data_IF_896127343550
#
_entry.id   IF_896127343550
#
_cell.length_a   1.000
_cell.length_b   1.000
_cell.length_c   1.000
_cell.angle_alpha   90.00
_cell.angle_beta   90.00
_cell.angle_gamma   90.00
#
_symmetry.space_group_name_H-M   'P 1'
#
loop_
_entity.id
_entity.type
_entity.pdbx_description
1 polymer ?
#
# COMPACT_ATOMS: atom_id res chain seq x y z
N UNK A 1 -33.61 61.13 18.44
CA UNK A 1 -32.92 59.76 18.99
C UNK A 1 -32.28 59.44 17.27
N UNK A 2 -31.11 59.60 17.41
CA UNK A 2 -30.32 59.25 15.99
C UNK A 2 -29.79 57.58 16.32
N UNK A 3 -30.91 56.81 15.64
CA UNK A 3 -29.83 55.48 15.35
C UNK A 3 -28.42 55.54 14.81
N UNK A 4 -27.49 55.38 15.23
CA UNK A 4 -25.85 55.32 14.24
C UNK A 4 -25.86 53.64 13.94
N UNK A 5 -26.38 53.55 12.96
CA UNK A 5 -25.93 51.61 12.47
C UNK A 5 -24.70 51.52 11.75
N UNK A 6 -23.50 51.39 12.28
CA UNK A 6 -22.85 50.84 12.17
C UNK A 6 -22.64 49.50 11.66
N UNK A 7 -22.48 48.91 10.14
CA UNK A 7 -22.71 47.86 9.40
C UNK A 7 -21.00 47.22 9.27
N UNK A 8 -20.90 46.37 10.07
CA UNK A 8 -19.68 45.53 10.08
C UNK A 8 -19.82 44.73 8.51
N UNK A 9 -20.24 45.20 8.13
CA UNK A 9 -20.85 44.61 6.18
C UNK A 9 -18.75 44.60 5.79
N UNK A 10 -18.03 45.74 5.64
CA UNK A 10 -17.04 45.66 5.47
C UNK A 10 -16.38 44.47 5.73
N UNK A 11 -15.98 44.22 7.66
CA UNK A 11 -15.00 43.10 8.11
C UNK A 11 -16.07 41.49 7.61
N UNK A 12 -17.33 41.66 7.37
CA UNK A 12 -17.88 40.84 6.66
C UNK A 12 -17.82 40.14 5.13
N UNK A 13 -17.33 40.91 4.37
CA UNK A 13 -16.45 41.11 3.10
C UNK A 13 -14.76 40.15 2.66
N UNK A 14 -14.47 41.18 3.97
CA UNK A 14 -13.21 40.62 4.09
C UNK A 14 -12.81 39.42 4.70
N UNK A 15 -13.84 38.88 5.49
CA UNK A 15 -13.70 37.77 6.24
C UNK A 15 -14.56 36.35 4.88
N UNK A 16 -15.02 36.61 4.02
CA UNK A 16 -15.61 35.87 3.11
C UNK A 16 -14.80 35.83 1.82
N UNK A 17 -14.28 36.49 2.01
CA UNK A 17 -12.82 36.91 0.67
C UNK A 17 -11.56 35.90 1.22
N UNK A 18 -11.30 36.13 2.11
CA UNK A 18 -10.24 35.16 3.03
C UNK A 18 -10.53 33.84 3.02
N UNK A 19 -11.58 33.43 3.69
CA UNK A 19 -12.29 32.22 3.60
C UNK A 19 -12.06 31.50 2.21
N UNK A 20 -12.90 32.37 1.02
CA UNK A 20 -12.70 31.79 0.04
C UNK A 20 -10.99 31.31 -0.81
N UNK A 21 -10.11 32.60 -0.36
CA UNK A 21 -8.82 32.14 -0.65
C UNK A 21 -8.35 31.05 -0.12
N UNK A 22 -8.29 30.54 1.13
CA UNK A 22 -7.99 29.46 1.97
C UNK A 22 -8.42 28.13 1.80
N UNK A 23 -9.93 28.35 1.23
CA UNK A 23 -10.63 27.02 0.90
C UNK A 23 -9.82 25.80 -0.02
N UNK A 24 -9.00 26.15 -1.19
CA UNK A 24 -8.93 25.60 -1.59
C UNK A 24 -7.72 24.88 -1.13
N UNK A 25 -6.85 25.59 0.01
CA UNK A 25 -5.75 24.90 0.60
C UNK A 25 -5.79 24.11 1.64
N UNK A 26 -7.60 24.75 2.39
CA UNK A 26 -7.70 23.80 3.25
C UNK A 26 -8.49 21.90 2.87
N UNK A 27 -9.25 22.16 1.57
CA UNK A 27 -9.53 20.90 0.66
C UNK A 27 -8.38 20.15 0.66
N UNK A 28 -7.44 20.76 0.18
CA UNK A 28 -6.18 19.71 0.08
C UNK A 28 -5.38 19.53 0.88
N UNK A 29 -5.52 19.81 2.57
CA UNK A 29 -5.04 19.24 3.57
C UNK A 29 -5.48 18.26 3.99
N UNK A 30 -6.93 18.47 3.86
CA UNK A 30 -8.05 17.57 3.84
C UNK A 30 -8.07 16.37 3.51
N UNK A 31 -8.03 16.51 2.08
CA UNK A 31 -7.57 15.33 1.26
C UNK A 31 -6.19 14.51 1.55
N UNK A 32 -5.27 15.18 1.91
CA UNK A 32 -3.97 14.48 1.79
C UNK A 32 -4.13 13.98 3.38
N UNK A 33 -5.11 14.81 4.20
CA UNK A 33 -5.36 14.01 5.87
C UNK A 33 -5.90 12.78 5.73
N UNK A 34 -7.35 12.56 4.86
CA UNK A 34 -7.88 11.61 4.73
C UNK A 34 -7.33 10.25 4.29
N UNK A 35 -6.48 10.43 2.95
CA UNK A 35 -5.57 9.32 2.42
C UNK A 35 -4.39 9.13 2.91
N UNK A 36 -3.06 9.72 3.81
CA UNK A 36 -2.49 9.56 3.78
C UNK A 36 -1.94 10.02 5.68
N UNK A 37 -2.91 11.11 6.31
CA UNK A 37 -2.22 11.02 7.15
C UNK A 37 -1.34 12.65 7.70
N UNK A 38 -1.28 13.76 8.03
CA UNK A 38 -0.87 14.79 7.84
C UNK A 38 -0.10 14.99 9.38
N UNK A 39 1.06 15.77 9.95
CA UNK A 39 1.43 16.16 11.44
C UNK A 39 0.39 17.46 11.51
N UNK A 40 -0.67 17.87 10.57
CA UNK A 40 -0.94 19.15 11.41
C UNK A 40 -2.96 18.74 11.69
N UNK A 41 -2.97 17.81 11.83
CA UNK A 41 -4.25 17.01 12.06
C UNK A 41 -3.30 15.46 12.69
N UNK A 42 -2.98 15.39 13.79
CA UNK A 42 -2.18 14.61 14.14
C UNK A 42 -2.84 13.00 13.77
N UNK A 43 -4.43 12.96 14.73
CA UNK A 43 -5.34 11.80 14.53
C UNK A 43 -5.54 11.28 13.23
N UNK A 44 -5.38 11.65 12.37
CA UNK A 44 -5.22 11.26 10.99
C UNK A 44 -4.21 10.43 10.36
N UNK A 45 -3.07 10.65 11.23
CA UNK A 45 -1.84 9.34 10.92
C UNK A 45 -2.23 8.03 11.27
N UNK A 46 -3.44 7.69 12.21
CA UNK A 46 -3.91 6.48 12.33
C UNK A 46 -5.43 6.15 12.04
N UNK A 47 -6.19 7.37 11.53
CA UNK A 47 -7.72 6.96 10.87
C UNK A 47 -7.43 7.53 9.32
N UNK A 48 -6.46 7.83 8.80
CA UNK A 48 -6.38 7.64 7.42
C UNK A 48 -6.66 6.47 6.20
N UNK A 49 -6.94 6.43 5.17
CA UNK A 49 -7.30 5.15 4.34
C UNK A 49 -6.32 4.28 4.33
N UNK A 50 -5.18 5.09 4.06
CA UNK A 50 -3.62 4.01 4.16
C UNK A 50 -3.63 3.41 5.54
N UNK A 51 -4.31 4.06 6.51
CA UNK A 51 -3.83 2.84 8.00
C UNK A 51 -4.99 1.93 7.93
N UNK A 52 -6.12 2.00 7.27
CA UNK A 52 -6.84 0.88 7.40
C UNK A 52 -6.48 -0.22 6.00
N UNK A 53 -5.92 0.40 5.39
CA UNK A 53 -5.63 -0.58 4.07
C UNK A 53 -4.54 -1.18 4.61
N UNK A 54 -3.49 -0.75 5.81
CA UNK A 54 -2.46 -1.22 6.17
C UNK A 54 -3.09 -2.82 7.17
N UNK A 55 -4.41 -1.69 8.01
CA UNK A 55 -5.01 -2.96 9.42
C UNK A 55 -5.88 -4.16 8.34
N UNK A 56 -6.45 -3.90 7.38
CA UNK A 56 -6.81 -4.79 6.31
C UNK A 56 -5.95 -5.60 5.50
N UNK A 57 -5.15 -5.54 5.52
CA UNK A 57 -3.79 -6.25 4.93
C UNK A 57 -3.35 -7.08 6.08
N UNK A 58 -3.37 -6.91 7.20
CA UNK A 58 -2.88 -7.54 8.57
C UNK A 58 -3.81 -8.61 8.94
N UNK A 59 -5.39 -7.72 8.68
CA UNK A 59 -6.40 -9.04 9.06
C UNK A 59 -6.62 -9.80 8.24
N UNK A 60 -6.44 -10.10 6.49
CA UNK A 60 -6.83 -10.25 5.42
C UNK A 60 -5.41 -11.49 5.07
N UNK A 61 -4.63 -11.33 5.52
CA UNK A 61 -3.58 -11.64 5.02
C UNK A 61 -2.33 -12.77 5.69
N UNK A 62 -2.44 -14.13 6.00
CA UNK A 62 -1.19 -14.89 6.64
C UNK A 62 0.38 -14.08 6.74
N UNK A 63 0.21 -13.66 8.03
CA UNK A 63 1.91 -12.93 8.17
C UNK A 63 2.07 -12.32 7.04
N UNK A 64 1.61 -11.22 6.91
CA UNK A 64 2.03 -10.30 5.72
C UNK A 64 3.01 -9.80 6.02
N UNK A 65 4.41 -9.69 5.11
CA UNK A 65 5.58 -9.26 5.12
C UNK A 65 5.55 -7.44 5.23
N UNK A 66 6.45 -6.67 6.02
CA UNK A 66 6.52 -5.02 6.17
C UNK A 66 6.39 -4.68 4.97
N UNK A 67 7.52 -4.72 3.95
CA UNK A 67 6.45 -4.24 2.11
C UNK A 67 5.46 -4.38 1.98
N UNK A 68 4.29 -5.54 2.14
CA UNK A 68 3.02 -5.25 1.88
C UNK A 68 2.10 -4.36 2.59
N UNK A 69 2.45 -4.63 3.99
CA UNK A 69 2.18 -3.37 5.23
C UNK A 69 2.56 -2.36 4.60
N UNK A 70 3.49 -2.06 4.47
CA UNK A 70 3.94 -0.53 4.10
C UNK A 70 3.86 -0.25 2.32
N UNK A 71 2.88 -1.20 1.97
CA UNK A 71 2.87 -0.98 0.45
C UNK A 71 2.31 -0.18 -0.41
N UNK A 72 1.41 0.66 0.30
CA UNK A 72 -0.05 2.18 0.00
C UNK A 72 1.32 3.19 -0.12
N UNK A 73 0.70 3.70 -1.13
CA UNK A 73 1.25 5.36 -1.20
C UNK A 73 -0.35 6.18 -1.61
N UNK A 74 -0.42 6.97 -0.98
CA UNK A 74 -0.83 8.51 -1.40
C UNK A 74 -0.34 9.15 -1.90
N UNK A 75 -0.84 9.78 -2.70
CA UNK A 75 -0.42 11.62 -3.63
C UNK A 75 -0.88 12.34 -2.59
N UNK A 76 -0.15 13.68 -2.61
CA UNK A 76 -0.33 14.77 -1.98
C UNK A 76 -1.38 15.96 -3.13
N UNK A 77 -2.40 16.04 -2.42
CA UNK A 77 -3.45 17.21 -2.91
C UNK A 77 -2.73 18.51 -2.97
N UNK A 78 -3.05 19.23 -3.60
CA UNK A 78 -2.26 20.63 -4.17
C UNK A 78 -3.56 21.68 -4.08
N UNK A 79 -3.50 22.83 -3.83
CA UNK A 79 -4.42 23.73 -4.52
C UNK A 79 -4.69 24.02 -5.92
N UNK A 80 -4.02 23.61 -6.84
CA UNK A 80 -4.23 23.21 -8.22
C UNK A 80 -4.69 22.03 -8.69
N UNK A 81 -4.72 21.02 -7.74
CA UNK A 81 -5.15 19.89 -7.69
C UNK A 81 -6.12 19.21 -6.68
N UNK A 82 -6.92 19.21 -7.11
CA UNK A 82 -7.75 18.95 -5.29
C UNK A 82 -7.66 17.64 -5.70
N UNK A 83 -7.08 16.46 -6.31
CA UNK A 83 -7.05 15.07 -6.00
C UNK A 83 -5.98 14.48 -5.16
N UNK A 84 -6.19 13.17 -4.86
CA UNK A 84 -5.12 12.24 -4.10
C UNK A 84 -5.56 10.87 -5.08
N UNK A 85 -4.55 10.44 -4.98
CA UNK A 85 -4.36 8.72 -5.74
C UNK A 85 -3.76 8.22 -4.80
N UNK A 86 -4.67 7.20 -4.28
CA UNK A 86 -4.23 5.28 -3.45
C UNK A 86 -3.63 4.86 -4.51
N UNK A 87 -2.41 4.43 -3.94
CA UNK A 87 -2.32 2.96 -4.96
C UNK A 87 -1.26 2.50 -4.46
N UNK A 88 -0.98 0.98 -4.88
CA UNK A 88 0.54 0.27 -3.98
C UNK A 88 1.38 1.01 -5.03
N UNK A 89 2.59 1.39 -3.98
CA UNK A 89 4.14 2.07 -4.03
C UNK A 89 4.85 1.20 -5.30
N UNK A 90 5.20 1.82 -6.30
CA UNK A 90 5.81 1.51 -7.46
C UNK A 90 5.13 1.47 -8.41
N UNK A 91 3.62 1.49 -8.34
CA UNK A 91 2.41 1.94 -9.65
C UNK A 91 2.75 3.43 -10.51
N UNK A 92 2.93 4.22 -8.96
CA UNK A 92 2.80 5.82 -10.00
C UNK A 92 3.93 6.76 -9.52
N UNK A 93 5.11 6.21 -8.77
CA UNK A 93 6.18 6.74 -8.12
C UNK A 93 7.20 6.79 -9.12
N UNK A 94 7.40 7.44 -9.68
CA UNK A 94 8.68 7.61 -10.90
C UNK A 94 9.94 7.67 -9.98
N UNK A 95 10.05 7.65 -8.68
CA UNK A 95 11.30 7.66 -7.64
C UNK A 95 11.34 6.02 -7.39
N UNK A 96 10.53 5.30 -7.21
CA UNK A 96 10.78 3.88 -7.04
C UNK A 96 10.68 3.08 -8.11
N UNK A 97 10.44 3.92 -9.34
CA UNK A 97 10.26 3.11 -10.90
C UNK A 97 11.09 2.11 -11.54
N UNK A 98 12.17 1.98 -10.72
CA UNK A 98 13.04 0.37 -10.88
C UNK A 98 11.98 -0.45 -10.50
N UNK A 99 12.55 -1.69 -11.71
CA UNK A 99 12.04 -2.90 -11.64
C UNK A 99 11.23 -3.75 -10.48
N UNK A 100 12.05 -3.04 -9.48
CA UNK A 100 11.31 -3.73 -7.86
C UNK A 100 10.22 -2.99 -7.10
N UNK A 101 9.81 -2.04 -7.76
CA UNK A 101 8.50 -1.42 -7.53
C UNK A 101 7.24 -1.82 -7.94
N UNK A 102 7.49 -1.99 -9.56
CA UNK A 102 6.93 -2.97 -10.44
C UNK A 102 6.34 -4.37 -9.83
N UNK A 103 7.49 -5.45 -9.48
CA UNK A 103 7.38 -6.48 -9.06
C UNK A 103 6.45 -6.31 -7.75
N UNK A 104 6.41 -5.59 -6.57
CA UNK A 104 5.81 -5.48 -5.14
C UNK A 104 4.41 -5.55 -6.11
N UNK A 105 3.83 -4.03 -6.90
CA UNK A 105 2.34 -3.84 -7.09
C UNK A 105 1.90 -5.18 -7.70
N UNK A 106 2.52 -5.77 -8.63
CA UNK A 106 1.95 -6.92 -9.37
C UNK A 106 1.60 -7.93 -7.93
N UNK A 107 2.12 -8.47 -7.07
CA UNK A 107 1.14 -8.88 -5.32
C UNK A 107 -0.32 -8.17 -5.10
N UNK A 108 0.30 -7.54 -4.90
CA UNK A 108 -0.81 -6.57 -4.77
C UNK A 108 -2.33 -6.57 -5.54
N UNK A 109 -2.07 -6.77 -6.91
CA UNK A 109 -3.24 -6.74 -7.71
C UNK A 109 -3.64 -7.94 -7.58
N UNK A 110 -3.02 -9.16 -7.60
CA UNK A 110 -3.17 -10.58 -7.26
C UNK A 110 -4.09 -10.96 -5.95
N UNK A 111 -4.15 -10.12 -4.95
CA UNK A 111 -4.86 -9.98 -3.64
C UNK A 111 -6.32 -9.27 -3.65
N UNK A 112 -5.94 -8.44 -4.35
CA UNK A 112 -7.32 -7.52 -5.07
C UNK A 112 -7.82 -7.76 -5.49
N UNK A 113 -7.34 -7.91 -6.86
CA UNK A 113 -8.28 -8.71 -8.32
C UNK A 113 -8.82 -10.27 -8.19
N UNK A 114 -8.03 -10.95 -7.57
CA UNK A 114 -7.45 -11.96 -7.34
C UNK A 114 -7.12 -12.54 -9.09
N UNK A 115 -7.75 -13.84 -9.41
CA UNK A 115 -6.95 -14.60 -10.69
C UNK A 115 -5.69 -15.17 -10.48
N UNK A 116 -5.12 -15.54 -11.41
CA UNK A 116 -3.90 -16.23 -11.71
C UNK A 116 -2.75 -16.00 -10.56
N UNK A 117 -1.91 -16.49 -9.80
CA UNK A 117 -0.68 -16.66 -8.92
C UNK A 117 0.50 -16.18 -10.33
N UNK A 118 0.89 -14.81 -9.99
CA UNK A 118 2.43 -14.31 -10.88
C UNK A 118 3.04 -15.60 -10.18
N UNK A 119 3.90 -15.83 -11.04
CA UNK A 119 5.39 -16.46 -11.03
C UNK A 119 6.15 -16.27 -10.41
N UNK A 120 6.41 -16.93 -9.35
CA UNK A 120 7.51 -16.86 -8.22
C UNK A 120 9.63 -16.59 -8.95
N UNK A 121 9.68 -15.90 -8.21
CA UNK A 121 11.10 -16.18 -8.85
C UNK A 121 11.97 -17.67 -8.88
N UNK A 122 11.89 -18.19 -7.57
CA UNK A 122 12.07 -20.43 -8.00
C UNK A 122 11.42 -21.44 -9.41
N UNK A 123 10.05 -20.31 -9.53
CA UNK A 123 9.22 -21.13 -10.80
C UNK A 123 9.95 -20.50 -12.10
N UNK A 124 10.34 -19.39 -12.26
CA UNK A 124 10.76 -18.34 -13.50
C UNK A 124 12.22 -19.49 -13.64
N UNK A 125 13.59 -19.55 -12.56
CA UNK A 125 14.52 -19.89 -12.49
C UNK A 125 14.64 -21.66 -12.80
N UNK A 126 13.44 -22.62 -12.33
CA UNK A 126 13.07 -24.05 -12.91
C UNK A 126 12.37 -24.17 -14.33
N UNK A 127 11.94 -22.89 -14.70
CA UNK A 127 11.38 -22.88 -16.21
C UNK A 127 12.64 -22.53 -17.24
N UNK A 128 13.34 -21.84 -16.70
CA UNK A 128 14.30 -21.57 -17.77
C UNK A 128 15.19 -22.94 -17.27
N UNK A 129 15.60 -23.51 -16.68
CA UNK A 129 16.24 -24.99 -16.88
C UNK A 129 15.00 -26.04 -17.25
N UNK A 130 14.51 -25.63 -18.21
CA UNK A 130 12.97 -26.12 -18.90
C UNK A 130 13.13 -27.88 -18.04
N UNK A 131 12.53 -27.54 -16.44
CA UNK A 131 12.42 -28.40 -15.61
C UNK A 131 10.83 -28.20 -14.97
N UNK A 132 10.34 -27.14 -15.68
CA UNK A 132 9.03 -27.02 -14.85
C UNK A 132 7.85 -26.57 -15.54
N UNK A 133 6.99 -27.27 -15.91
CA UNK A 133 5.85 -27.19 -16.97
C UNK A 133 4.64 -25.62 -16.66
N UNK A 134 4.94 -24.89 -17.62
CA UNK A 134 3.67 -24.32 -17.75
C UNK A 134 2.92 -23.94 -16.45
N UNK A 135 1.83 -24.61 -16.51
CA UNK A 135 0.81 -25.01 -15.62
C UNK A 135 0.71 -25.22 -14.37
N UNK A 136 1.79 -25.47 -14.13
CA UNK A 136 2.42 -25.62 -12.73
C UNK A 136 3.22 -24.68 -11.55
N UNK A 137 2.71 -24.35 -10.88
CA UNK A 137 3.20 -23.55 -9.44
C UNK A 137 3.93 -24.67 -8.28
N UNK A 138 5.01 -24.00 -7.49
CA UNK A 138 5.92 -24.56 -6.65
C UNK A 138 4.78 -24.18 -5.43
N UNK A 139 4.82 -25.08 -4.48
CA UNK A 139 4.40 -25.16 -3.07
C UNK A 139 5.74 -25.34 -2.37
N UNK A 140 5.91 -24.56 -1.57
CA UNK A 140 7.15 -24.89 -0.08
C UNK A 140 6.49 -26.28 0.62
N UNK A 141 7.10 -27.55 0.85
CA UNK A 141 7.19 -28.39 1.70
C UNK A 141 7.13 -27.74 3.24
N UNK A 142 6.94 -29.02 4.02
CA UNK A 142 7.40 -28.77 5.87
C UNK A 142 9.34 -28.88 6.10
N UNK A 143 9.28 -29.36 4.65
CA UNK A 143 10.99 -29.68 4.75
C UNK A 143 11.85 -28.62 4.24
N UNK A 144 11.22 -27.42 4.14
CA UNK A 144 11.97 -26.01 3.52
C UNK A 144 11.97 -24.95 4.91
N UNK A 145 13.02 -24.87 5.60
CA UNK A 145 12.91 -23.67 6.25
C UNK A 145 12.40 -22.39 6.22
N UNK A 146 11.39 -21.88 6.71
CA UNK A 146 10.99 -20.52 6.30
C UNK A 146 11.15 -19.42 7.36
N UNK A 147 11.45 -18.30 6.56
CA UNK A 147 11.32 -16.93 7.94
C UNK A 147 10.65 -16.86 8.83
N UNK A 148 10.13 -15.75 9.78
CA UNK A 148 9.00 -15.54 10.61
C UNK A 148 7.67 -15.51 9.51
N UNK A 149 7.84 -15.01 7.98
CA UNK A 149 6.91 -14.36 7.22
C UNK A 149 6.39 -15.79 6.62
N UNK A 150 6.71 -17.05 7.21
CA UNK A 150 6.62 -18.58 5.97
C UNK A 150 6.81 -18.27 4.81
N UNK A 151 7.86 -17.53 4.60
CA UNK A 151 8.60 -17.32 3.15
C UNK A 151 9.92 -18.72 3.36
N UNK A 152 10.29 -19.64 2.12
CA UNK A 152 11.63 -20.26 1.89
C UNK A 152 12.80 -19.04 2.42
N UNK A 153 13.76 -19.92 3.32
CA UNK A 153 14.78 -18.87 3.59
C UNK A 153 15.72 -19.04 2.17
N UNK A 154 15.69 -17.69 1.52
CA UNK A 154 16.22 -16.99 0.22
C UNK A 154 17.62 -18.34 0.04
N UNK A 155 18.90 -17.98 0.92
CA UNK A 155 19.99 -18.99 0.63
C UNK A 155 19.56 -20.00 0.27
N UNK A 156 18.41 -21.07 1.50
CA UNK A 156 18.22 -22.85 0.94
C UNK A 156 17.93 -22.84 -0.55
N UNK A 157 16.97 -21.87 -1.12
CA UNK A 157 16.16 -21.96 -2.34
C UNK A 157 18.01 -21.60 -3.32
N UNK A 158 18.29 -20.93 -2.94
CA UNK A 158 19.63 -20.10 -3.91
C UNK A 158 20.54 -22.09 -3.99
N UNK A 159 20.71 -22.44 -2.89
CA UNK A 159 21.58 -23.69 -3.11
C UNK A 159 20.96 -25.06 -3.29
N UNK A 160 19.44 -25.16 -3.08
CA UNK A 160 18.81 -25.99 -3.98
C UNK A 160 19.36 -26.03 -6.02
N UNK A 161 19.41 -24.30 -6.10
CA UNK A 161 19.36 -23.95 -7.78
C UNK A 161 21.00 -24.48 -8.34
N UNK A 162 21.92 -24.07 -7.32
CA UNK A 162 22.90 -24.16 -7.80
C UNK A 162 23.61 -25.66 -7.67
N UNK A 163 22.89 -26.68 -7.19
CA UNK A 163 22.87 -28.13 -6.76
C UNK A 163 22.15 -28.75 -8.17
N UNK A 164 21.28 -28.23 -8.63
CA UNK A 164 20.60 -29.31 -9.93
C UNK A 164 21.95 -29.04 -10.48
N UNK A 165 21.97 -30.51 -11.21
CA UNK A 165 22.95 -31.03 -12.34
C UNK A 165 24.24 -31.78 -11.76
N UNK A 166 24.22 -31.71 -10.27
CA UNK A 166 25.57 -31.87 -9.52
C UNK A 166 24.61 -33.65 -8.83
N UNK A 167 23.64 -34.12 -9.19
CA UNK A 167 23.51 -35.13 -8.29
C UNK A 167 22.54 -34.97 -6.65
N UNK A 168 22.83 -33.68 -6.34
CA UNK A 168 22.42 -33.72 -4.97
C UNK A 168 20.93 -32.50 -5.33
N UNK A 169 20.40 -31.80 -5.91
CA UNK A 169 19.09 -31.78 -6.26
C UNK A 169 18.48 -32.15 -7.66
N UNK A 170 17.61 -32.35 -7.86
CA UNK A 170 16.48 -32.81 -8.74
C UNK A 170 15.27 -32.03 -8.48
N UNK A 171 15.11 -31.85 -10.13
CA UNK A 171 13.95 -30.97 -10.37
C UNK A 171 13.10 -31.84 -11.63
N UNK A 172 12.27 -32.57 -11.03
CA UNK A 172 10.68 -32.94 -11.77
C UNK A 172 10.25 -34.24 -11.13
N UNK A 173 9.46 -35.13 -11.97
CA UNK A 173 8.54 -36.28 -11.52
C UNK A 173 9.96 -37.51 -11.38
N UNK A 174 10.23 -37.74 -10.02
CA UNK A 174 10.79 -38.75 -9.70
C UNK A 174 10.19 -40.29 -10.45
N UNK A 175 10.77 -41.17 -11.00
CA UNK A 175 10.42 -41.91 -12.15
C UNK A 175 10.27 -42.92 -10.94
N UNK A 176 9.34 -44.08 -11.54
CA UNK A 176 8.30 -45.19 -10.43
C UNK A 176 7.89 -44.74 -9.74
N UNK A 177 7.47 -43.39 -8.99
CA UNK A 177 7.17 -42.86 -8.48
C UNK A 177 5.83 -42.55 -8.02
N UNK A 178 4.78 -42.76 -6.82
CA UNK A 178 3.71 -41.53 -6.82
C UNK A 178 3.66 -40.22 -6.31
N UNK A 179 4.97 -40.20 -6.47
CA UNK A 179 5.36 -38.70 -5.73
C UNK A 179 4.95 -37.32 -6.66
N UNK A 180 4.83 -36.78 -6.44
CA UNK A 180 4.34 -35.53 -7.25
C UNK A 180 5.63 -34.98 -8.06
N UNK A 181 5.13 -34.35 -9.40
CA UNK A 181 6.72 -32.86 -10.00
C UNK A 181 7.01 -31.94 -9.00
N UNK A 182 7.81 -31.88 -8.55
CA UNK A 182 8.91 -30.98 -7.42
C UNK A 182 10.60 -30.93 -7.59
N UNK A 183 11.04 -30.27 -6.69
CA UNK A 183 11.80 -29.82 -6.36
C UNK A 183 12.66 -30.78 -5.08
N UNK A 184 13.40 -31.27 -4.88
CA UNK A 184 13.89 -32.80 -4.59
C UNK A 184 15.36 -32.32 -4.16
N UNK A 185 15.32 -32.63 -2.74
CA UNK A 185 17.02 -32.65 -2.36
C UNK A 185 17.29 -34.59 -2.05
N UNK A 186 18.44 -34.74 -2.73
CA UNK A 186 19.09 -36.24 -2.51
C UNK A 186 19.44 -36.49 -1.18
N UNK A 187 19.39 -36.93 -0.69
CA UNK A 187 19.32 -37.77 1.04
C UNK A 187 20.10 -39.06 1.08
N UNK A 188 21.79 -39.83 0.87
CA UNK A 188 21.13 -40.76 0.48
C UNK A 188 20.94 -41.98 -0.29
N UNK A 189 20.06 -42.55 -0.28
CA UNK A 189 19.16 -43.11 -1.43
C UNK A 189 17.77 -42.55 -1.58
N UNK A 190 17.84 -41.79 -1.04
CA UNK A 190 16.20 -40.97 -0.93
C UNK A 190 16.28 -39.57 -1.64
N UNK A 191 15.09 -39.43 -1.24
CA UNK A 191 14.68 -37.97 -2.44
C UNK A 191 13.68 -37.41 -1.01
N UNK A 192 14.36 -36.27 -0.67
CA UNK A 192 13.76 -35.22 0.10
C UNK A 192 12.73 -33.83 -0.52
N UNK A 193 11.21 -34.20 -0.84
CA UNK A 193 10.40 -33.43 -0.98
C UNK A 193 10.84 -31.72 -0.41
N UNK A 194 11.44 -30.61 -0.88
CA UNK A 194 11.52 -29.24 -1.01
C UNK A 194 10.76 -28.54 -1.24
N UNK A 195 9.86 -28.40 -2.74
CA UNK A 195 9.08 -28.21 -3.27
C UNK A 195 7.81 -28.94 -3.86
N UNK A 196 6.36 -28.68 -3.97
CA UNK A 196 5.72 -29.89 -4.89
C UNK A 196 5.24 -28.94 -5.82
N UNK A 197 5.10 -29.45 -6.83
CA UNK A 197 4.53 -28.95 -7.82
C UNK A 197 2.61 -29.05 -7.93
N UNK A 198 1.62 -28.05 -7.87
CA UNK A 198 0.42 -28.05 -8.24
C UNK A 198 0.18 -27.35 -9.35
N UNK A 199 -1.17 -27.95 -10.09
CA UNK A 199 -1.72 -27.07 -10.74
C UNK A 199 -2.10 -25.56 -10.55
N UNK A 200 -2.09 -24.52 -11.41
CA UNK A 200 -2.23 -23.09 -10.99
C UNK A 200 -2.70 -22.84 -10.00
N UNK A 201 -2.35 -22.12 -8.89
CA UNK A 201 -2.96 -21.74 -7.49
C UNK A 201 -3.94 -20.50 -8.02
N UNK A 202 -5.33 -20.54 -7.88
CA UNK A 202 -5.95 -19.39 -8.12
C UNK A 202 -6.15 -18.26 -7.15
N UNK A 203 -5.42 -17.19 -6.71
CA UNK A 203 -5.59 -16.50 -5.65
C UNK A 203 -7.20 -15.95 -5.35
N UNK A 204 -7.93 -16.58 -3.80
CA UNK A 204 -8.79 -15.54 -3.58
C UNK A 204 -8.58 -13.94 -3.30
N UNK A 205 -9.85 -13.32 -3.48
CA UNK A 205 -9.64 -11.68 -3.10
C UNK A 205 -9.47 -11.66 -2.03
N UNK A 206 -9.20 -11.29 -0.97
CA UNK A 206 -9.05 -11.29 0.49
C UNK A 206 -8.90 -9.89 0.84
N UNK A 207 -8.45 -9.17 -0.50
CA UNK A 207 -8.86 -7.35 -0.66
C UNK A 207 -9.99 -6.90 -1.38
N UNK A 208 -10.54 -7.18 -1.54
CA UNK A 208 -11.80 -6.94 -2.94
C UNK A 208 -12.50 -6.01 -2.18
N UNK A 209 -13.24 -5.83 -0.66
CA UNK A 209 -13.62 -4.85 -0.17
C UNK A 209 -12.71 -3.16 0.12
N UNK A 210 -11.42 -3.37 -0.81
CA UNK A 210 -10.56 -2.35 -0.46
C UNK A 210 -11.44 -1.01 -0.56
N UNK A 211 -11.62 -0.95 -1.78
CA UNK A 211 -12.39 0.12 -2.13
C UNK A 211 -13.91 0.65 -1.20
N UNK A 212 -14.49 -0.71 -1.31
CA UNK A 212 -15.81 0.02 -0.31
C UNK A 212 -14.84 0.69 1.29
N UNK A 213 -14.13 0.08 1.93
CA UNK A 213 -13.58 0.67 3.28
C UNK A 213 -12.67 1.98 2.93
N UNK A 214 -11.92 2.33 2.17
CA UNK A 214 -11.79 3.43 1.47
C UNK A 214 -12.77 4.61 1.25
N UNK A 215 -13.98 4.37 0.53
CA UNK A 215 -14.82 5.35 0.49
C UNK A 215 -15.62 5.38 1.97
N UNK A 216 -16.05 4.14 2.46
CA UNK A 216 -16.33 4.74 3.94
C UNK A 216 -15.77 5.53 5.07
N UNK A 217 -14.53 5.32 4.94
CA UNK A 217 -13.50 6.03 5.48
C UNK A 217 -13.72 7.37 5.20
N UNK A 218 -13.28 7.62 4.18
CA UNK A 218 -13.15 9.35 3.13
C UNK A 218 -14.72 9.79 3.45
N UNK A 219 -15.27 9.38 3.39
CA UNK A 219 -17.04 9.70 4.31
C UNK A 219 -16.65 9.92 5.78
N UNK A 220 -16.29 9.27 6.12
CA UNK A 220 -16.47 9.43 7.61
C UNK A 220 -15.47 10.65 8.26
N UNK A 221 -14.33 11.27 7.37
CA UNK A 221 -13.07 11.62 8.54
C UNK A 221 -12.77 13.13 7.20
N UNK A 222 -13.56 12.91 5.97
CA UNK A 222 -13.23 14.31 5.42
C UNK A 222 -13.52 15.35 5.51
N UNK A 223 -14.93 15.38 6.20
CA UNK A 223 -15.80 16.41 6.44
C UNK A 223 -15.01 17.21 7.74
N UNK A 224 -14.97 16.46 8.69
CA UNK A 224 -14.09 16.44 10.11
C UNK A 224 -12.71 17.31 9.70
N UNK A 225 -11.96 16.81 8.94
CA UNK A 225 -10.56 17.14 8.74
C UNK A 225 -10.37 18.71 8.17
N UNK A 226 -12.20 18.78 7.32
CA UNK A 226 -12.12 19.93 6.29
C UNK A 226 -12.31 21.36 7.03
N UNK A 227 -13.22 21.19 8.52
CA UNK A 227 -13.72 21.83 9.01
C UNK A 227 -12.59 22.15 10.12
N UNK A 228 -11.79 21.18 10.28
CA UNK A 228 -10.08 21.49 11.36
C UNK A 228 -9.48 22.48 10.41
N UNK A 229 -9.22 22.14 9.47
CA UNK A 229 -8.35 23.32 8.85
C UNK A 229 -8.40 24.42 8.14
N UNK A 230 -10.37 24.88 7.98
CA UNK A 230 -10.88 25.97 8.19
C UNK A 230 -10.87 26.60 8.88
N UNK A 231 -11.05 26.22 9.81
CA UNK A 231 -11.04 26.96 11.51
C UNK A 231 -9.69 27.34 11.80
N UNK A 232 -8.14 26.06 11.08
CA UNK A 232 -6.93 26.47 11.88
C UNK A 232 -6.39 27.71 10.66
N UNK A 233 -6.62 27.63 9.74
CA UNK A 233 -6.33 28.67 8.74
C UNK A 233 -6.82 30.03 9.19
N UNK A 234 -7.91 30.03 9.38
CA UNK A 234 -9.21 31.17 9.50
C UNK A 234 -8.56 31.67 10.73
N UNK A 235 -8.27 30.86 11.82
CA UNK A 235 -8.21 31.44 13.05
C UNK A 235 -6.05 32.38 13.08
N UNK A 236 -5.98 31.61 12.22
CA UNK A 236 -4.21 32.27 11.72
C UNK A 236 -4.00 33.54 11.37
N UNK A 237 -5.04 33.75 10.04
CA UNK A 237 -5.03 34.95 9.55
C UNK A 237 -5.58 36.20 10.59
N UNK A 238 -6.95 35.91 11.49
CA UNK A 238 -7.25 36.31 11.87
C UNK A 238 -6.11 36.77 13.27
N UNK A 239 -5.13 35.96 13.80
CA UNK A 239 -4.32 36.71 14.67
C UNK A 239 -3.20 37.18 13.59
N UNK A 240 -3.04 37.19 12.83
CA UNK A 240 -2.29 38.12 11.44
C UNK A 240 -2.71 39.77 11.54
N UNK A 241 -4.05 39.45 11.95
CA UNK A 241 -4.49 40.94 11.32
C UNK A 241 -4.96 41.86 12.39
N UNK A 242 -5.25 41.02 13.81
CA UNK A 242 -4.95 41.53 15.29
C UNK A 242 -3.72 42.14 15.25
N UNK A 243 -2.37 41.36 14.90
CA UNK A 243 -0.92 41.95 14.95
C UNK A 243 -1.00 43.17 14.20
N UNK A 244 -1.43 43.12 12.97
CA UNK A 244 -1.37 44.28 11.98
C UNK A 244 -1.88 45.18 12.76
N UNK A 245 -3.43 45.72 13.31
CA UNK A 245 -3.98 46.10 13.99
C UNK A 245 -3.24 46.71 15.30
N UNK A 246 -2.15 45.90 15.97
CA UNK A 246 -1.68 46.25 17.49
C UNK A 246 -0.10 47.71 16.67
N UNK A 247 0.29 47.06 15.80
CA UNK A 247 1.21 48.06 15.22
C UNK A 247 0.90 48.85 14.29
N UNK A 248 0.05 49.42 14.24
CA UNK A 248 -0.49 50.73 13.37
C UNK A 248 -0.19 50.61 11.77
N UNK A 249 -0.15 49.54 11.72
CA UNK A 249 0.23 49.47 10.08
C UNK A 249 -1.28 49.55 9.17
N UNK A 250 -2.11 49.84 9.90
CA UNK A 250 -3.32 50.42 8.97
C UNK A 250 -3.73 51.89 8.52
N UNK A 251 -2.95 52.53 7.40
CA UNK A 251 -2.73 53.41 6.82
C UNK A 251 -4.04 53.23 5.42
#
# INVERSE_FOLDING_TARGET
MKLDVRSNLPQGIKWTNEHTKQLPFSIAQALTATSKGIKQIPESKNKSIISDLRRLAQQKLDKPTKGIQDGWFASTARKSNLTTVISPKGQFTGRDGGVKGWERSRYFIGNIQGGDRPNKWIELEARKLGRLPSNLDLVPTHNIDRDKFGNPKRGQVKTLFKNVGTGKTFIGKPDNSTRPYGIYKVKGSGLEAKFVAKSSTNYPKPLASLEDKAYARARMVFGKYLRMRLEANVSKEVKLGKADLKTGLFR
#
